data_IF_397014291003
#
_entry.id   IF_397014291003
#
_cell.length_a   1.000
_cell.length_b   1.000
_cell.length_c   1.000
_cell.angle_alpha   90.00
_cell.angle_beta   90.00
_cell.angle_gamma   90.00
#
_symmetry.space_group_name_H-M   'P 1'
#
loop_
_entity.id
_entity.type
_entity.pdbx_description
1 polymer ?
#
# COMPACT_ATOMS: atom_id res chain seq x y z
N UNK A 1 4.31 -3.70 60.83
CA UNK A 1 5.09 -3.65 59.41
C UNK A 1 5.26 -2.11 58.49
N UNK A 2 6.97 -1.97 58.93
CA UNK A 2 7.57 -0.58 58.41
C UNK A 2 7.18 -0.70 56.72
N UNK A 3 6.00 0.51 56.30
CA UNK A 3 5.81 0.56 54.95
C UNK A 3 6.70 2.11 55.10
N UNK A 4 8.02 2.07 53.71
CA UNK A 4 8.65 2.85 53.26
C UNK A 4 7.65 3.23 51.94
N UNK A 5 7.46 3.94 51.68
CA UNK A 5 7.00 4.60 50.06
C UNK A 5 7.89 5.43 49.62
N UNK A 6 8.26 5.51 48.38
CA UNK A 6 9.25 6.02 48.31
C UNK A 6 8.50 6.22 46.26
N UNK A 7 8.64 7.65 46.50
CA UNK A 7 7.67 7.88 45.02
C UNK A 7 9.19 8.76 44.22
N UNK A 8 9.12 8.31 42.92
CA UNK A 8 10.06 9.13 42.08
C UNK A 8 9.36 9.44 41.28
N UNK A 9 9.12 10.86 40.42
CA UNK A 9 9.10 11.17 39.34
C UNK A 9 9.86 12.39 38.69
N UNK A 10 10.75 11.82 37.25
CA UNK A 10 11.06 12.41 36.45
C UNK A 10 11.15 12.47 35.35
N UNK A 11 10.88 13.70 35.10
CA UNK A 11 10.67 14.85 34.00
C UNK A 11 11.67 14.79 32.86
N UNK A 12 11.51 14.69 31.81
CA UNK A 12 12.88 14.94 31.16
C UNK A 12 12.35 15.28 29.90
N UNK A 13 12.32 16.52 29.04
CA UNK A 13 12.28 16.95 27.77
C UNK A 13 13.20 17.46 27.28
N UNK A 14 13.21 17.04 25.95
CA UNK A 14 13.90 17.61 24.97
C UNK A 14 14.10 19.51 24.30
N UNK A 15 14.60 20.44 24.54
CA UNK A 15 14.21 21.60 24.31
C UNK A 15 14.76 21.80 22.65
N UNK A 16 15.93 21.28 22.61
CA UNK A 16 16.46 21.26 21.06
C UNK A 16 17.40 19.97 20.69
N UNK A 17 16.56 19.51 18.94
CA UNK A 17 17.15 18.31 18.78
C UNK A 17 17.19 18.03 17.33
N UNK A 18 18.63 19.30 16.90
CA UNK A 18 19.10 19.38 15.63
C UNK A 18 17.67 19.88 14.75
N UNK A 19 16.60 20.38 15.01
CA UNK A 19 15.66 20.62 14.21
C UNK A 19 14.80 19.24 13.27
N UNK A 20 15.50 17.81 14.11
CA UNK A 20 14.97 16.42 14.13
C UNK A 20 13.09 16.43 13.93
N UNK A 21 12.99 16.58 15.23
CA UNK A 21 11.22 16.85 15.08
C UNK A 21 10.74 17.50 14.22
N UNK A 22 10.78 18.69 13.95
CA UNK A 22 10.74 19.72 13.09
C UNK A 22 10.17 19.03 11.62
N UNK A 23 11.58 18.32 10.93
CA UNK A 23 11.97 17.91 9.98
C UNK A 23 11.14 16.41 9.65
N UNK A 24 11.26 15.81 10.78
CA UNK A 24 10.21 14.32 10.96
C UNK A 24 8.55 14.74 10.88
N UNK A 25 7.91 15.73 11.13
CA UNK A 25 6.59 15.97 11.05
C UNK A 25 6.59 15.88 9.79
N UNK A 26 7.08 16.89 9.01
CA UNK A 26 7.05 17.18 7.52
C UNK A 26 7.14 16.11 6.64
N UNK A 27 8.08 15.32 7.18
CA UNK A 27 8.49 14.15 6.68
C UNK A 27 7.18 13.19 6.25
N UNK A 28 6.55 13.36 7.66
CA UNK A 28 5.12 12.39 7.63
C UNK A 28 3.87 12.82 6.82
N UNK A 29 4.37 14.71 7.12
CA UNK A 29 3.13 14.82 6.25
C UNK A 29 3.02 15.11 4.79
N UNK A 30 4.34 14.95 4.17
CA UNK A 30 4.62 14.45 3.07
C UNK A 30 4.52 13.25 2.17
N UNK A 31 4.82 12.18 3.16
CA UNK A 31 4.33 10.99 3.05
C UNK A 31 2.72 10.40 3.26
N UNK A 32 2.18 11.62 4.17
CA UNK A 32 0.67 11.15 4.27
C UNK A 32 -0.33 11.86 2.48
N UNK A 33 0.50 13.06 2.15
CA UNK A 33 -0.01 13.55 1.04
C UNK A 33 0.34 12.61 -0.34
N UNK A 34 1.50 11.52 -0.13
CA UNK A 34 2.09 10.62 -0.86
C UNK A 34 0.84 9.77 -1.39
N UNK A 35 0.59 8.87 0.16
CA UNK A 35 -0.63 8.12 0.26
C UNK A 35 -1.56 8.57 -0.80
N UNK A 36 -1.97 9.61 -0.43
CA UNK A 36 -3.60 10.02 -1.12
C UNK A 36 -3.40 9.71 -2.43
N UNK A 37 -2.25 10.47 -3.21
CA UNK A 37 -1.65 10.24 -4.50
C UNK A 37 -1.45 8.54 -4.92
N UNK A 38 -1.13 7.59 -4.06
CA UNK A 38 -1.01 6.28 -4.16
C UNK A 38 -2.18 5.89 -4.01
N UNK A 39 -3.36 6.46 -3.41
CA UNK A 39 -5.00 5.63 -3.06
C UNK A 39 -5.25 6.24 -4.80
N UNK A 40 -5.22 7.35 -4.93
CA UNK A 40 -5.86 7.59 -6.23
C UNK A 40 -5.53 7.01 -7.26
N UNK A 41 -3.94 6.80 -7.40
CA UNK A 41 -3.28 5.86 -8.52
C UNK A 41 -3.75 4.14 -8.61
N UNK A 42 -3.94 3.90 -7.03
CA UNK A 42 -4.62 2.69 -7.08
C UNK A 42 -5.94 2.40 -7.62
N UNK A 43 -6.99 3.41 -7.41
CA UNK A 43 -8.72 3.57 -7.98
C UNK A 43 -8.19 3.40 -9.42
N UNK A 44 -7.39 4.99 -10.25
CA UNK A 44 -7.47 4.63 -11.58
C UNK A 44 -6.85 3.16 -11.89
N UNK A 45 -6.07 2.17 -11.78
CA UNK A 45 -5.41 0.65 -11.61
C UNK A 45 -6.68 -0.32 -11.69
N UNK A 46 -7.53 -0.18 -10.43
CA UNK A 46 -8.82 -0.69 -10.60
C UNK A 46 -9.38 -0.80 -11.77
N UNK A 47 -10.10 0.58 -11.45
CA UNK A 47 -10.81 1.03 -13.04
C UNK A 47 -10.39 0.37 -14.25
N UNK A 48 -8.94 0.44 -14.48
CA UNK A 48 -8.43 0.33 -15.50
C UNK A 48 -8.42 -1.26 -15.95
N UNK A 49 -8.14 -2.50 -14.57
CA UNK A 49 -8.08 -3.51 -14.55
C UNK A 49 -10.13 -4.11 -14.67
N UNK A 50 -10.67 -2.88 -14.24
CA UNK A 50 -12.29 -3.83 -14.74
C UNK A 50 -12.77 -3.51 -16.05
N UNK A 51 -12.26 -2.33 -16.37
CA UNK A 51 -12.57 -2.05 -18.07
C UNK A 51 -11.62 -3.00 -18.74
N UNK A 52 -10.30 -3.64 -18.54
CA UNK A 52 -9.47 -5.19 -19.32
C UNK A 52 -10.37 -6.21 -19.55
N UNK A 53 -11.05 -6.19 -18.04
CA UNK A 53 -11.40 -7.85 -18.34
C UNK A 53 -12.73 -7.92 -18.72
N UNK A 54 -13.54 -6.53 -18.12
CA UNK A 54 -14.94 -6.36 -18.98
C UNK A 54 -14.49 -6.24 -20.84
N UNK A 55 -13.76 -6.36 -21.50
CA UNK A 55 -13.32 -6.04 -22.94
C UNK A 55 -12.81 -7.44 -23.35
N UNK A 56 -12.35 -8.37 -22.23
CA UNK A 56 -11.92 -9.71 -22.51
C UNK A 56 -13.09 -10.50 -22.39
N UNK A 57 -14.52 -10.23 -21.41
CA UNK A 57 -15.90 -11.10 -21.46
C UNK A 57 -16.44 -10.68 -23.07
N UNK A 58 -16.39 -9.57 -23.67
CA UNK A 58 -16.79 -9.21 -24.96
C UNK A 58 -16.15 -10.06 -25.87
N UNK A 59 -14.73 -10.12 -26.09
CA UNK A 59 -14.27 -10.72 -26.84
C UNK A 59 -14.50 -12.61 -26.72
N UNK A 60 -14.74 -12.90 -25.62
CA UNK A 60 -15.01 -14.29 -25.26
C UNK A 60 -16.33 -14.86 -25.62
N UNK A 61 -17.48 -13.98 -25.52
CA UNK A 61 -18.97 -13.82 -25.57
C UNK A 61 -18.95 -13.76 -27.30
N UNK A 62 -17.39 -13.04 -27.64
CA UNK A 62 -17.82 -12.97 -29.50
C UNK A 62 -17.48 -14.46 -29.98
N UNK A 63 -16.17 -14.82 -29.53
CA UNK A 63 -15.85 -16.15 -29.95
C UNK A 63 -16.58 -17.32 -29.50
N UNK A 64 -17.31 -17.07 -28.03
CA UNK A 64 -18.47 -18.49 -28.27
C UNK A 64 -19.35 -18.23 -29.41
N UNK A 65 -20.29 -17.01 -29.58
CA UNK A 65 -20.61 -17.24 -30.28
C UNK A 65 -20.62 -17.24 -31.89
N UNK A 66 -19.38 -17.08 -32.35
CA UNK A 66 -18.52 -17.40 -33.13
C UNK A 66 -18.35 -19.11 -33.60
N UNK A 67 -18.01 -19.79 -32.19
CA UNK A 67 -17.94 -21.42 -32.20
C UNK A 67 -19.41 -22.06 -32.01
N UNK A 68 -20.36 -21.26 -31.72
CA UNK A 68 -21.89 -22.02 -31.92
C UNK A 68 -22.54 -21.84 -33.39
N UNK A 69 -22.27 -20.60 -34.31
CA UNK A 69 -22.47 -20.39 -35.75
C UNK A 69 -21.40 -21.56 -36.27
N UNK A 70 -20.29 -21.51 -36.00
CA UNK A 70 -19.45 -22.53 -36.83
C UNK A 70 -20.41 -24.40 -36.52
N UNK A 71 -20.37 -24.40 -35.16
CA UNK A 71 -21.01 -25.75 -34.59
C UNK A 71 -22.26 -26.23 -35.38
N UNK A 72 -23.33 -24.97 -35.39
CA UNK A 72 -24.31 -25.21 -36.30
C UNK A 72 -24.22 -25.27 -37.73
N UNK A 73 -23.27 -24.35 -38.22
CA UNK A 73 -23.09 -24.82 -40.18
C UNK A 73 -23.00 -26.38 -40.19
N UNK A 74 -21.63 -26.99 -39.34
CA UNK A 74 -21.04 -27.99 -39.44
C UNK A 74 -22.24 -28.92 -39.59
N UNK A 75 -23.06 -28.73 -38.54
CA UNK A 75 -24.50 -30.20 -38.31
C UNK A 75 -25.18 -29.74 -39.61
N UNK A 76 -25.80 -28.68 -39.86
CA UNK A 76 -25.99 -28.63 -41.84
C UNK A 76 -25.61 -29.13 -42.65
N UNK A 77 -24.52 -28.84 -42.25
CA UNK A 77 -23.76 -29.52 -43.70
C UNK A 77 -23.61 -31.23 -43.54
N UNK A 78 -23.33 -31.82 -42.20
CA UNK A 78 -23.21 -33.14 -42.16
C UNK A 78 -24.89 -33.81 -42.73
N UNK A 79 -25.83 -32.96 -41.96
CA UNK A 79 -27.01 -33.43 -42.26
C UNK A 79 -27.41 -33.91 -43.91
N UNK A 80 -26.97 -32.54 -44.24
CA UNK A 80 -27.25 -33.05 -45.93
C UNK A 80 -26.21 -33.65 -46.37
N UNK A 81 -25.16 -34.14 -46.06
CA UNK A 81 -24.06 -35.00 -46.33
C UNK A 81 -24.61 -36.38 -46.26
N UNK A 82 -25.04 -36.66 -45.30
CA UNK A 82 -25.75 -38.17 -44.97
C UNK A 82 -27.04 -38.20 -46.04
N UNK A 83 -27.99 -37.24 -46.68
CA UNK A 83 -28.88 -37.58 -47.26
C UNK A 83 -28.00 -38.16 -48.93
N UNK A 84 -27.16 -37.56 -48.96
CA UNK A 84 -26.16 -38.11 -50.53
C UNK A 84 -25.35 -39.00 -50.13
N UNK A 85 -24.97 -39.40 -49.06
CA UNK A 85 -24.36 -40.85 -49.07
C UNK A 85 -25.38 -41.97 -48.67
N UNK A 86 -26.47 -41.80 -47.95
CA UNK A 86 -27.90 -42.30 -48.38
C UNK A 86 -28.30 -42.85 -49.64
N UNK A 87 -28.66 -41.50 -50.52
CA UNK A 87 -29.03 -42.10 -52.00
C UNK A 87 -27.37 -42.64 -52.96
N UNK A 88 -26.57 -42.85 -52.45
CA UNK A 88 -25.34 -43.46 -52.93
C UNK A 88 -24.59 -42.02 -53.70
N UNK A 89 -24.36 -40.93 -54.07
CA UNK A 89 -24.36 -39.98 -54.73
C UNK A 89 -22.53 -39.51 -54.35
N UNK A 90 -22.48 -39.86 -52.71
CA UNK A 90 -20.99 -39.62 -52.35
C UNK A 90 -20.51 -40.80 -51.16
N UNK A 91 -18.92 -40.77 -51.18
CA UNK A 91 -18.71 -41.61 -50.24
C UNK A 91 -18.76 -41.54 -48.81
N UNK A 92 -18.90 -42.62 -48.10
CA UNK A 92 -19.44 -42.42 -46.57
C UNK A 92 -18.27 -42.11 -45.68
N UNK A 93 -17.06 -42.35 -46.02
CA UNK A 93 -15.84 -41.09 -46.12
C UNK A 93 -16.10 -39.57 -45.79
N UNK A 94 -16.62 -39.00 -46.62
CA UNK A 94 -17.23 -37.74 -46.45
C UNK A 94 -18.22 -37.25 -45.15
N UNK A 95 -19.00 -38.61 -44.67
CA UNK A 95 -19.85 -38.17 -43.55
C UNK A 95 -19.24 -38.33 -42.48
N UNK A 96 -17.82 -39.45 -42.47
CA UNK A 96 -17.17 -39.85 -40.72
C UNK A 96 -16.35 -38.47 -40.73
N UNK A 97 -15.66 -37.89 -41.85
CA UNK A 97 -15.08 -36.63 -41.77
C UNK A 97 -16.04 -35.18 -40.87
N UNK A 98 -16.74 -35.56 -41.82
CA UNK A 98 -17.50 -34.04 -40.85
C UNK A 98 -18.18 -34.43 -39.13
N UNK A 99 -18.42 -35.81 -39.21
CA UNK A 99 -18.59 -36.24 -37.58
C UNK A 99 -17.39 -35.98 -37.04
N UNK A 100 -16.40 -36.50 -37.28
CA UNK A 100 -15.18 -35.79 -36.62
C UNK A 100 -14.69 -34.26 -36.59
N UNK A 101 -15.70 -33.47 -37.63
CA UNK A 101 -15.38 -32.30 -37.18
C UNK A 101 -16.36 -31.32 -36.41
N UNK A 102 -17.48 -32.21 -36.45
CA UNK A 102 -18.85 -31.63 -35.45
C UNK A 102 -18.41 -31.95 -34.10
N UNK A 103 -17.58 -33.02 -33.66
CA UNK A 103 -16.98 -33.40 -32.67
C UNK A 103 -15.99 -32.27 -31.88
N UNK A 104 -15.27 -32.06 -33.06
CA UNK A 104 -14.39 -31.13 -33.10
C UNK A 104 -15.10 -29.43 -32.75
N UNK A 105 -15.86 -29.34 -32.86
CA UNK A 105 -16.60 -27.96 -33.46
C UNK A 105 -17.67 -27.89 -31.90
N UNK A 106 -17.93 -28.81 -31.18
CA UNK A 106 -18.50 -28.93 -29.96
C UNK A 106 -17.76 -28.95 -29.02
N UNK A 107 -16.24 -29.32 -29.12
CA UNK A 107 -15.15 -29.52 -28.13
C UNK A 107 -14.97 -27.63 -28.11
N UNK A 108 -15.08 -27.14 -29.03
CA UNK A 108 -14.82 -25.60 -29.12
C UNK A 108 -15.48 -25.06 -28.56
N UNK A 109 -17.99 -25.24 -28.52
CA UNK A 109 -18.27 -24.81 -27.85
C UNK A 109 -17.56 -24.13 -26.35
N UNK A 110 -17.49 -25.65 -25.99
CA UNK A 110 -17.67 -26.33 -24.46
C UNK A 110 -16.34 -25.55 -24.13
N UNK A 111 -15.01 -25.30 -24.50
CA UNK A 111 -14.10 -24.50 -24.26
C UNK A 111 -14.40 -23.04 -24.11
N UNK A 112 -14.95 -21.91 -25.35
CA UNK A 112 -15.36 -21.19 -25.16
C UNK A 112 -16.57 -20.98 -23.70
N UNK A 113 -17.29 -21.50 -23.78
CA UNK A 113 -18.06 -21.24 -22.50
C UNK A 113 -17.68 -21.65 -21.58
N UNK A 114 -16.72 -22.51 -21.19
CA UNK A 114 -16.21 -22.23 -19.76
C UNK A 114 -15.09 -21.67 -19.62
N UNK A 115 -14.49 -20.84 -20.63
CA UNK A 115 -13.53 -19.70 -20.96
C UNK A 115 -14.80 -18.48 -20.34
N UNK A 116 -15.79 -18.24 -20.64
CA UNK A 116 -17.07 -16.96 -20.89
C UNK A 116 -17.33 -17.48 -19.02
N UNK A 117 -17.35 -18.50 -18.84
CA UNK A 117 -17.75 -18.49 -17.53
C UNK A 117 -16.67 -18.20 -16.00
N UNK A 118 -15.52 -18.65 -16.91
CA UNK A 118 -14.40 -18.16 -15.74
C UNK A 118 -13.75 -16.07 -15.53
N UNK A 119 -14.43 -16.08 -17.26
CA UNK A 119 -13.71 -14.62 -17.45
C UNK A 119 -15.23 -13.83 -16.94
N UNK A 120 -16.05 -14.05 -16.64
CA UNK A 120 -17.41 -13.49 -15.14
C UNK A 120 -16.61 -13.94 -13.91
N UNK A 121 -16.35 -14.71 -13.54
CA UNK A 121 -15.64 -15.44 -12.75
C UNK A 121 -14.29 -14.24 -12.07
N UNK A 122 -13.59 -14.27 -12.50
CA UNK A 122 -12.40 -12.88 -12.62
C UNK A 122 -13.08 -11.79 -12.50
N UNK A 123 -13.84 -11.33 -13.37
CA UNK A 123 -14.57 -9.66 -13.15
C UNK A 123 -15.02 -9.64 -11.67
N UNK A 124 -16.13 -10.78 -10.82
CA UNK A 124 -16.64 -10.86 -9.55
C UNK A 124 -15.64 -10.85 -9.06
N UNK A 125 -14.10 -11.36 -8.68
CA UNK A 125 -13.12 -11.26 -8.14
C UNK A 125 -12.61 -9.90 -7.98
N UNK A 126 -12.17 -9.22 -9.28
CA UNK A 126 -11.75 -8.02 -9.63
C UNK A 126 -12.55 -6.70 -8.59
N UNK A 127 -13.95 -6.86 -8.48
CA UNK A 127 -15.27 -6.44 -7.80
C UNK A 127 -15.39 -6.55 -6.42
N UNK A 128 -14.84 -7.84 -6.18
CA UNK A 128 -14.99 -8.18 -4.76
C UNK A 128 -16.21 -8.00 -4.13
N UNK A 129 -16.83 -8.68 -5.32
CA UNK A 129 -18.55 -9.20 -5.37
C UNK A 129 -18.81 -10.80 -5.13
N UNK A 130 -19.41 -11.02 -4.36
CA UNK A 130 -19.81 -12.51 -4.08
C UNK A 130 -20.85 -13.43 -5.03
N UNK A 131 -20.10 -15.02 -4.93
CA UNK A 131 -20.73 -15.90 -5.80
C UNK A 131 -21.97 -15.61 -6.42
N UNK A 132 -23.09 -15.24 -5.58
CA UNK A 132 -24.23 -15.71 -5.98
C UNK A 132 -24.95 -14.31 -6.49
N UNK A 133 -24.58 -13.20 -6.80
CA UNK A 133 -24.48 -12.29 -7.33
C UNK A 133 -24.44 -12.64 -9.16
N UNK A 134 -25.64 -12.53 -9.77
CA UNK A 134 -25.41 -12.91 -11.57
C UNK A 134 -25.09 -11.40 -12.14
N UNK A 135 -24.20 -11.52 -12.74
CA UNK A 135 -23.94 -10.25 -13.67
C UNK A 135 -24.26 -10.61 -14.76
N UNK A 136 -25.49 -9.64 -15.54
CA UNK A 136 -24.94 -9.28 -16.76
C UNK A 136 -24.41 -8.09 -17.23
N UNK A 137 -23.89 -8.71 -18.41
CA UNK A 137 -22.77 -8.12 -19.56
C UNK A 137 -23.38 -7.62 -20.48
N UNK A 138 -23.93 -6.09 -20.86
CA UNK A 138 -24.60 -5.44 -21.97
C UNK A 138 -23.44 -4.98 -22.45
N UNK A 139 -23.57 -5.06 -23.74
CA UNK A 139 -22.77 -4.62 -24.61
C UNK A 139 -23.42 -3.19 -25.13
N UNK A 140 -22.21 -2.01 -24.56
CA UNK A 140 -22.39 -0.85 -25.16
C UNK A 140 -22.57 -0.34 -26.07
N UNK A 141 -23.35 0.39 -26.84
CA UNK A 141 -23.44 1.49 -28.49
C UNK A 141 -22.45 2.10 -28.32
N UNK A 142 -20.83 1.86 -28.69
CA UNK A 142 -20.11 2.49 -28.57
C UNK A 142 -19.96 3.20 -30.11
N UNK A 143 -20.32 4.40 -30.48
CA UNK A 143 -20.37 4.97 -31.54
C UNK A 143 -18.47 5.14 -31.86
N UNK A 144 -18.16 4.03 -32.41
CA UNK A 144 -17.01 5.03 -32.76
C UNK A 144 -16.90 5.89 -34.40
N UNK A 145 -17.23 6.90 -33.91
CA UNK A 145 -16.80 8.25 -34.86
C UNK A 145 -15.25 8.33 -35.34
N UNK A 146 -14.51 7.97 -36.05
CA UNK A 146 -13.05 8.09 -36.36
C UNK A 146 -12.82 9.42 -35.77
N UNK A 147 -13.64 10.50 -36.17
CA UNK A 147 -13.11 12.00 -36.02
C UNK A 147 -13.04 12.40 -34.39
N UNK A 148 -13.31 11.74 -33.37
CA UNK A 148 -13.25 11.83 -31.73
C UNK A 148 -11.10 11.47 -31.57
N UNK A 149 -10.58 11.04 -32.44
CA UNK A 149 -9.40 10.53 -32.37
C UNK A 149 -9.01 11.99 -32.55
N UNK A 150 -8.31 12.79 -31.48
CA UNK A 150 -7.86 13.77 -31.10
C UNK A 150 -6.31 13.68 -31.38
N UNK A 151 -6.45 14.55 -32.54
CA UNK A 151 -4.89 14.72 -33.26
C UNK A 151 -3.60 15.47 -32.05
N UNK A 152 -3.61 15.15 -30.96
CA UNK A 152 -3.26 15.81 -29.75
C UNK A 152 -1.61 15.42 -30.03
N UNK A 153 -0.99 17.01 -30.24
CA UNK A 153 0.88 16.54 -30.34
C UNK A 153 0.99 15.84 -29.10
N UNK A 154 1.96 15.10 -29.18
CA UNK A 154 2.27 13.84 -28.14
C UNK A 154 3.09 14.88 -27.14
N UNK A 155 3.58 15.96 -27.49
CA UNK A 155 4.37 16.63 -26.49
C UNK A 155 2.92 17.17 -24.86
N UNK A 156 1.88 17.73 -26.41
CA UNK A 156 0.75 18.46 -25.58
C UNK A 156 0.09 17.27 -24.21
N UNK A 157 0.05 15.67 -25.01
CA UNK A 157 -0.27 14.73 -24.17
C UNK A 157 0.86 14.42 -22.92
N UNK A 158 1.96 14.44 -23.26
CA UNK A 158 3.04 14.19 -22.15
C UNK A 158 3.26 15.47 -21.15
N UNK A 159 3.32 16.67 -21.50
CA UNK A 159 2.64 17.56 -20.60
C UNK A 159 1.44 17.67 -19.39
N UNK A 160 0.37 17.53 -20.43
CA UNK A 160 -1.23 17.43 -19.60
C UNK A 160 -0.66 15.69 -18.31
N UNK A 161 -0.03 14.98 -19.05
CA UNK A 161 0.01 13.46 -18.46
C UNK A 161 1.10 14.14 -16.87
N UNK A 162 2.26 14.77 -17.06
CA UNK A 162 2.93 15.14 -15.86
C UNK A 162 2.00 15.79 -14.96
N UNK A 163 1.04 16.96 -15.40
CA UNK A 163 0.36 17.18 -14.61
C UNK A 163 -0.77 16.52 -13.70
N UNK A 164 -1.34 16.19 -14.16
CA UNK A 164 -2.76 15.52 -13.97
C UNK A 164 -2.47 13.71 -12.87
N UNK A 165 -1.62 12.95 -13.76
CA UNK A 165 -1.27 11.61 -13.23
C UNK A 165 -0.97 11.52 -11.41
N UNK A 166 -1.54 11.13 -10.83
CA UNK A 166 -1.54 10.65 -9.37
C UNK A 166 0.03 10.34 -9.06
N UNK A 167 0.24 9.25 -10.14
CA UNK A 167 1.41 8.37 -9.91
C UNK A 167 2.91 9.22 -9.83
N UNK A 168 2.84 10.54 -11.14
CA UNK A 168 3.70 11.68 -10.64
C UNK A 168 4.00 12.43 -9.80
N UNK A 169 2.77 12.52 -9.53
CA UNK A 169 2.38 13.54 -7.97
C UNK A 169 3.08 12.70 -6.64
N UNK A 170 2.56 11.54 -6.56
CA UNK A 170 3.17 10.60 -5.59
C UNK A 170 4.76 10.22 -5.56
N UNK A 171 5.51 10.40 -6.72
CA UNK A 171 7.01 9.75 -6.75
C UNK A 171 7.81 11.87 -6.82
N UNK A 172 7.19 12.32 -6.80
CA UNK A 172 7.37 13.87 -6.01
C UNK A 172 7.09 14.24 -4.59
N UNK A 173 6.14 13.86 -3.82
CA UNK A 173 6.06 13.69 -2.07
C UNK A 173 7.02 12.61 -1.90
N UNK A 174 7.67 11.09 -2.34
CA UNK A 174 8.73 10.80 -2.12
C UNK A 174 9.83 10.59 -2.18
N UNK A 175 10.04 11.85 -3.26
CA UNK A 175 11.71 12.65 -2.88
C UNK A 175 11.26 13.53 -2.17
N UNK A 176 10.31 14.06 -1.81
CA UNK A 176 9.90 15.44 -0.98
C UNK A 176 10.33 14.87 -0.15
N UNK A 177 9.80 13.87 0.71
CA UNK A 177 9.63 12.30 2.28
C UNK A 177 11.59 12.54 1.99
N UNK A 178 12.23 11.92 1.40
CA UNK A 178 13.19 11.33 0.88
C UNK A 178 14.58 12.65 1.08
N UNK A 179 14.54 14.22 0.96
CA UNK A 179 14.82 15.33 1.24
C UNK A 179 14.59 15.22 2.47
N UNK A 180 13.65 15.78 3.22
CA UNK A 180 13.19 15.34 4.67
C UNK A 180 13.99 14.13 5.61
N UNK A 181 14.33 13.57 5.47
CA UNK A 181 14.91 12.14 5.76
C UNK A 181 16.52 12.73 6.06
N UNK A 182 16.64 13.45 4.81
CA UNK A 182 18.40 13.60 4.78
C UNK A 182 18.73 15.14 5.74
N UNK A 183 17.40 15.67 5.92
CA UNK A 183 17.48 16.57 6.33
C UNK A 183 17.73 16.32 8.27
N UNK A 184 16.53 15.25 8.92
CA UNK A 184 16.66 14.44 10.05
C UNK A 184 18.25 13.96 10.75
N UNK A 185 18.74 13.08 9.10
CA UNK A 185 19.82 12.55 9.21
C UNK A 185 21.11 13.72 9.42
N UNK A 186 21.22 14.99 9.30
CA UNK A 186 21.91 15.89 9.28
C UNK A 186 21.67 16.32 10.15
N UNK A 187 21.06 16.37 10.77
CA UNK A 187 20.33 17.24 12.47
C UNK A 187 20.62 16.63 13.62
N UNK A 188 20.74 15.23 12.83
CA UNK A 188 22.31 14.30 14.08
C UNK A 188 24.14 15.02 14.31
N UNK A 189 24.15 15.46 13.54
CA UNK A 189 25.27 16.41 13.71
C UNK A 189 25.06 18.11 14.56
N UNK A 190 23.66 17.74 15.32
CA UNK A 190 23.95 19.71 15.86
C UNK A 190 23.81 18.43 17.54
N UNK A 191 24.35 19.19 18.34
CA UNK A 191 24.03 19.04 20.02
C UNK A 191 22.43 18.69 20.24
N UNK A 192 22.24 18.35 21.38
CA UNK A 192 20.82 18.06 22.10
C UNK A 192 20.54 18.54 23.22
N UNK A 193 20.07 19.09 23.10
CA UNK A 193 19.64 19.84 24.64
C UNK A 193 18.42 19.44 25.23
N UNK A 194 18.80 19.14 26.45
CA UNK A 194 17.54 18.23 27.23
C UNK A 194 17.48 18.95 28.45
N UNK A 195 16.53 18.89 29.02
CA UNK A 195 16.27 19.54 30.62
C UNK A 195 15.69 18.20 31.13
N UNK A 196 16.08 18.04 32.96
CA UNK A 196 15.36 16.93 33.36
C UNK A 196 15.58 17.72 34.62
N UNK A 197 14.05 16.83 35.62
CA UNK A 197 13.35 17.44 37.06
C UNK A 197 13.47 16.35 37.48
N UNK A 198 13.77 15.60 38.72
CA UNK A 198 13.55 14.72 39.43
C UNK A 198 13.35 15.44 40.50
N UNK A 199 11.84 14.30 40.78
CA UNK A 199 11.42 14.92 42.15
C UNK A 199 11.28 13.28 43.26
N UNK A 200 11.69 13.90 43.95
CA UNK A 200 11.44 12.47 45.21
C UNK A 200 11.18 13.12 46.34
N UNK A 201 9.80 11.72 46.63
CA UNK A 201 9.22 11.88 48.04
C UNK A 201 9.62 10.78 48.64
N UNK A 202 9.82 10.72 49.90
CA UNK A 202 10.43 9.76 50.81
C UNK A 202 9.46 9.94 52.15
N UNK A 203 8.23 8.40 52.02
CA UNK A 203 7.58 8.48 53.28
C UNK A 203 8.15 7.52 54.25
N UNK A 204 8.59 8.04 55.46
CA UNK A 204 8.73 6.98 56.47
C UNK A 204 7.53 6.87 57.64
N UNK A 205 7.45 6.13 57.88
CA UNK A 205 6.66 5.95 59.55
C UNK A 205 7.31 6.25 60.57
N UNK A 206 9.13 6.19 60.38
CA UNK A 206 9.82 6.56 61.22
C UNK A 206 10.06 8.18 61.38
N UNK A 207 9.65 9.07 60.56
CA UNK A 207 9.48 10.64 60.82
C UNK A 207 8.58 11.18 62.05
N UNK A 208 7.32 10.06 62.79
CA UNK A 208 6.83 10.86 64.02
C UNK A 208 7.44 10.37 65.26
N UNK A 209 8.60 9.54 65.27
CA UNK A 209 9.31 10.08 66.91
C UNK A 209 10.10 11.21 66.67
N UNK A 210 9.61 11.88 67.84
CA UNK A 210 10.66 13.17 68.20
C UNK A 210 11.97 13.11 68.18
N UNK A 211 12.38 13.46 67.01
CA UNK A 211 13.96 13.82 66.65
C UNK A 211 14.49 14.83 67.67
N UNK A 212 14.88 14.98 68.84
CA UNK A 212 15.83 15.94 68.93
C UNK A 212 16.72 16.43 67.96
N UNK A 213 16.03 17.49 67.65
CA UNK A 213 17.25 18.35 66.35
C UNK A 213 18.26 18.31 67.06
N UNK A 214 19.12 17.50 66.68
CA UNK A 214 20.49 18.30 67.03
C UNK A 214 20.99 19.44 66.07
N UNK A 215 21.19 20.60 66.35
CA UNK A 215 21.26 21.78 66.09
C UNK A 215 23.08 21.83 65.29
N UNK A 216 23.03 21.12 65.23
CA UNK A 216 24.47 21.42 64.18
C UNK A 216 24.67 20.65 62.98
N UNK A 217 24.75 21.73 61.97
CA UNK A 217 25.03 21.68 60.61
C UNK A 217 26.76 21.70 61.25
N UNK A 218 26.96 20.50 60.81
CA UNK A 218 28.63 20.22 60.77
C UNK A 218 29.02 20.32 59.16
N UNK A 219 29.80 21.41 58.69
CA UNK A 219 30.52 21.76 57.27
C UNK A 219 31.08 20.29 57.32
N UNK A 220 31.53 19.80 56.71
CA UNK A 220 32.74 18.60 56.84
C UNK A 220 33.45 19.73 55.14
N UNK A 221 34.69 19.69 55.11
CA UNK A 221 35.42 19.70 53.88
C UNK A 221 35.68 18.52 52.95
N UNK A 222 34.75 18.76 51.75
CA UNK A 222 35.19 17.68 50.65
C UNK A 222 36.18 17.96 50.14
N UNK A 223 37.06 16.97 49.55
CA UNK A 223 38.31 17.59 48.97
C UNK A 223 37.89 16.91 46.90
N UNK A 224 37.78 18.18 46.63
CA UNK A 224 37.83 18.05 44.83
C UNK A 224 38.62 18.06 44.04
N UNK A 225 39.68 18.11 44.70
CA UNK A 225 40.45 18.35 43.49
C UNK A 225 42.03 18.39 44.60
N UNK A 226 43.54 18.12 43.44
CA UNK A 226 44.86 18.55 44.24
C UNK A 226 45.37 19.35 43.40
N UNK A 227 45.81 20.60 43.86
CA UNK A 227 46.62 21.33 43.46
C UNK A 227 47.74 20.84 41.79
N UNK A 228 47.70 20.85 40.83
CA UNK A 228 49.08 21.14 39.89
C UNK A 228 50.05 21.36 40.40
N UNK A 229 50.44 21.71 41.28
CA UNK A 229 52.05 22.42 41.49
C UNK A 229 52.47 21.89 42.93
N UNK A 230 51.30 21.83 43.60
CA UNK A 230 51.82 20.99 45.05
C UNK A 230 50.54 19.95 45.30
N UNK A 231 51.31 18.61 45.07
CA UNK A 231 50.15 17.26 45.08
C UNK A 231 49.65 16.96 46.57
N UNK A 232 50.37 18.00 47.44
CA UNK A 232 49.91 17.81 48.84
C UNK A 232 48.85 18.93 49.30
N UNK A 233 48.63 19.87 48.85
CA UNK A 233 47.60 20.85 49.22
C UNK A 233 46.62 20.31 48.27
N UNK A 234 45.17 19.75 48.98
CA UNK A 234 44.27 19.55 48.55
C UNK A 234 43.10 20.80 48.50
N UNK A 235 42.52 21.00 47.28
CA UNK A 235 41.08 22.02 47.36
C UNK A 235 40.16 21.48 47.37
N UNK A 236 39.23 21.59 48.61
CA UNK A 236 38.32 21.33 49.35
C UNK A 236 37.05 22.45 49.37
N UNK A 237 35.79 22.06 48.91
CA UNK A 237 34.38 22.27 49.22
C UNK A 237 33.91 22.33 50.56
N UNK A 238 33.34 23.21 51.61
CA UNK A 238 32.45 22.84 52.33
C UNK A 238 31.18 22.29 51.71
N UNK A 239 30.49 21.25 51.93
CA UNK A 239 29.22 20.45 51.70
C UNK A 239 28.65 20.70 53.47
N UNK A 240 27.32 20.88 53.41
CA UNK A 240 26.22 21.05 54.40
C UNK A 240 25.78 19.12 54.39
N UNK A 241 26.46 18.52 55.62
CA UNK A 241 25.98 17.29 55.79
C UNK A 241 24.87 17.27 56.64
#
# INVERSE_FOLDING_TARGET
VLRRRQRQMCIRDSLFSGLSIRNSIRQSKSLLEQSVFDLENTKNNVMLSVVSQYLSIMLVMDRLKNARYQYQSTREQLSRTIKLVDAGSIPVTNKLNLEAQLAGDELAVIQQENGYRLSILQLKQILLLENNIELNIIRPAVDLNPSTVVESNPNEIYNTALSVLPEIKSAEKSLESSVYGLKISKGGRYPVISVSSNFNSNYSSYANRERDFYDGFSMQPTTIGYLTNNPLETVSTMTLV
#
